data_IF_028220767079
#
_entry.id   IF_028220767079
#
_cell.length_a   1.000
_cell.length_b   1.000
_cell.length_c   1.000
_cell.angle_alpha   90.00
_cell.angle_beta   90.00
_cell.angle_gamma   90.00
#
_symmetry.space_group_name_H-M   'P 1'
#
loop_
_entity.id
_entity.type
_entity.pdbx_description
1 polymer ?
#
# COMPACT_ATOMS: atom_id res chain seq x y z
N UNK A 1 45.37 -40.24 22.30
CA UNK A 1 45.36 -40.18 20.72
C UNK A 1 44.99 -39.17 20.47
N UNK A 2 45.26 -38.22 19.46
CA UNK A 2 44.93 -36.95 18.51
C UNK A 2 44.21 -37.95 17.26
N UNK A 3 43.07 -38.28 17.24
CA UNK A 3 42.49 -38.74 15.59
C UNK A 3 42.05 -37.11 14.94
N UNK A 4 43.27 -36.39 14.27
CA UNK A 4 42.33 -36.04 12.93
C UNK A 4 42.32 -36.73 11.96
N UNK A 5 41.59 -35.64 10.99
CA UNK A 5 40.46 -36.05 9.82
C UNK A 5 39.66 -37.12 9.71
N UNK A 6 38.22 -35.89 9.27
CA UNK A 6 38.22 -35.46 7.63
C UNK A 6 38.00 -34.02 7.54
N UNK A 7 38.56 -33.02 7.36
CA UNK A 7 37.94 -32.08 6.55
C UNK A 7 37.01 -32.89 5.58
N UNK A 8 35.72 -32.82 5.36
CA UNK A 8 34.63 -32.88 4.26
C UNK A 8 35.11 -31.67 3.09
N UNK A 9 36.01 -32.13 2.52
CA UNK A 9 35.46 -30.98 1.07
C UNK A 9 34.30 -31.14 0.67
N UNK A 10 33.56 -30.25 0.73
CA UNK A 10 32.51 -30.52 -0.06
C UNK A 10 32.77 -30.31 -1.51
N UNK A 11 32.48 -31.42 -2.21
CA UNK A 11 32.78 -31.90 -3.46
C UNK A 11 31.30 -31.01 -4.03
N UNK A 12 31.48 -29.38 -3.88
CA UNK A 12 30.08 -29.07 -4.63
C UNK A 12 29.60 -29.56 -6.04
N UNK A 13 28.22 -30.03 -6.39
CA UNK A 13 28.02 -30.49 -7.61
C UNK A 13 27.90 -29.63 -8.61
N UNK A 14 28.65 -29.46 -9.79
CA UNK A 14 28.69 -28.21 -10.62
C UNK A 14 26.75 -28.09 -10.65
N UNK A 15 26.05 -28.66 -11.12
CA UNK A 15 24.66 -28.49 -11.58
C UNK A 15 24.19 -28.07 -10.36
N UNK A 16 24.35 -28.85 -9.25
CA UNK A 16 23.08 -27.94 -7.92
C UNK A 16 23.67 -26.30 -7.90
N UNK A 17 24.98 -26.10 -7.66
CA UNK A 17 25.75 -24.55 -7.96
C UNK A 17 24.75 -23.72 -9.07
N UNK A 18 24.60 -24.36 -10.38
CA UNK A 18 23.34 -24.04 -11.06
C UNK A 18 22.24 -23.42 -10.86
N UNK A 19 21.98 -24.60 -10.42
CA UNK A 19 20.55 -24.69 -10.01
C UNK A 19 20.45 -23.68 -8.62
N UNK A 20 21.49 -23.15 -7.44
CA UNK A 20 21.33 -22.46 -6.88
C UNK A 20 21.19 -20.85 -7.62
N UNK A 21 21.78 -20.63 -8.17
CA UNK A 21 22.22 -19.00 -8.90
C UNK A 21 20.49 -19.01 -9.90
N UNK A 22 20.03 -20.19 -10.78
CA UNK A 22 18.70 -20.33 -11.07
C UNK A 22 17.60 -19.73 -10.05
N UNK A 23 17.87 -20.15 -8.90
CA UNK A 23 16.59 -20.00 -7.83
C UNK A 23 17.08 -18.18 -7.45
N UNK A 24 18.16 -18.02 -7.23
CA UNK A 24 18.74 -16.75 -6.41
C UNK A 24 18.28 -15.45 -7.48
N UNK A 25 18.61 -16.34 -9.00
CA UNK A 25 17.85 -15.08 -10.31
C UNK A 25 16.34 -15.00 -10.38
N UNK A 26 15.65 -16.33 -9.77
CA UNK A 26 14.36 -15.73 -9.66
C UNK A 26 13.45 -15.62 -8.87
N UNK A 27 14.14 -15.67 -7.50
CA UNK A 27 14.03 -14.60 -6.29
C UNK A 27 14.27 -13.06 -6.47
N UNK A 28 15.34 -12.66 -7.25
CA UNK A 28 15.84 -11.43 -7.36
C UNK A 28 14.36 -10.48 -8.61
N UNK A 29 14.07 -11.80 -9.32
CA UNK A 29 13.13 -11.29 -10.13
C UNK A 29 11.60 -11.22 -9.72
N UNK A 30 11.32 -12.03 -8.68
CA UNK A 30 10.36 -11.41 -8.04
C UNK A 30 10.23 -10.59 -7.13
N UNK A 31 10.93 -10.32 -6.48
CA UNK A 31 11.79 -9.03 -5.47
C UNK A 31 11.28 -8.10 -6.48
N UNK A 32 11.94 -7.63 -8.35
CA UNK A 32 11.79 -6.65 -8.73
C UNK A 32 10.10 -6.32 -8.79
N UNK A 33 9.77 -7.44 -9.44
CA UNK A 33 8.34 -7.36 -9.94
C UNK A 33 7.42 -6.63 -8.63
N UNK A 34 7.80 -7.29 -7.97
CA UNK A 34 7.32 -6.77 -6.25
C UNK A 34 7.40 -5.66 -6.19
N UNK A 35 8.79 -4.77 -5.89
CA UNK A 35 8.87 -3.28 -6.29
C UNK A 35 8.08 -2.52 -7.56
N UNK A 36 8.24 -3.00 -8.57
CA UNK A 36 7.56 -2.21 -9.59
C UNK A 36 6.36 -1.98 -9.94
N UNK A 37 5.34 -3.29 -9.09
CA UNK A 37 4.13 -3.17 -8.82
C UNK A 37 3.54 -2.53 -7.74
N UNK A 38 4.31 -2.07 -6.70
CA UNK A 38 4.13 -1.13 -5.61
C UNK A 38 4.03 0.04 -6.25
N UNK A 39 5.32 0.63 -6.50
CA UNK A 39 5.15 1.81 -7.36
C UNK A 39 3.91 2.10 -8.36
N UNK A 40 3.93 0.86 -9.51
CA UNK A 40 2.71 1.06 -9.99
C UNK A 40 1.32 1.15 -9.55
N UNK A 41 1.33 0.57 -8.42
CA UNK A 41 -0.44 0.27 -7.51
C UNK A 41 -0.42 2.35 -7.17
N UNK A 42 0.58 3.16 -6.14
CA UNK A 42 0.89 4.30 -6.16
C UNK A 42 0.14 5.24 -7.15
N UNK A 43 0.91 5.09 -8.16
CA UNK A 43 0.01 6.15 -9.02
C UNK A 43 -1.24 5.75 -9.48
N UNK A 44 -1.79 4.75 -9.76
CA UNK A 44 -3.00 4.13 -10.70
C UNK A 44 -3.65 4.53 -9.09
N UNK A 45 -3.38 4.74 -8.22
CA UNK A 45 -4.64 5.00 -6.56
C UNK A 45 -4.56 6.07 -6.87
N UNK A 46 -3.79 6.84 -6.76
CA UNK A 46 -3.70 8.09 -6.85
C UNK A 46 -4.38 9.09 -7.67
N UNK A 47 -4.59 8.46 -8.97
CA UNK A 47 -5.12 8.91 -10.01
C UNK A 47 -6.45 8.38 -9.95
N UNK A 48 -6.96 7.39 -10.20
CA UNK A 48 -8.52 6.86 -9.60
C UNK A 48 -8.69 7.65 -8.31
N UNK A 49 -8.10 8.51 -7.16
CA UNK A 49 -8.15 9.14 -6.60
C UNK A 49 -9.42 10.60 -7.25
N UNK A 50 -8.22 10.76 -8.09
CA UNK A 50 -9.08 11.93 -8.78
C UNK A 50 -10.12 11.79 -9.53
N UNK A 51 -10.16 10.81 -10.91
CA UNK A 51 -10.83 10.57 -11.43
C UNK A 51 -12.39 10.02 -10.96
N UNK A 52 -12.12 9.13 -9.78
CA UNK A 52 -13.39 9.35 -8.72
C UNK A 52 -14.06 10.70 -8.14
N UNK A 53 -13.59 11.97 -8.34
CA UNK A 53 -13.89 12.56 -8.15
C UNK A 53 -13.67 12.47 -6.20
N UNK A 54 -12.53 12.34 -6.12
CA UNK A 54 -12.05 12.12 -4.56
C UNK A 54 -12.71 11.24 -3.46
N UNK A 55 -13.10 10.06 -3.97
CA UNK A 55 -13.59 9.35 -3.40
C UNK A 55 -12.73 7.86 -2.55
N UNK A 56 -12.47 8.28 -1.52
CA UNK A 56 -11.61 7.64 -1.00
C UNK A 56 -12.31 5.94 -0.76
N UNK A 57 -13.03 5.45 -0.83
CA UNK A 57 -13.30 4.40 -0.33
C UNK A 57 -13.09 3.68 -1.82
N UNK A 58 -13.34 3.73 -3.19
CA UNK A 58 -13.51 3.57 -4.37
C UNK A 58 -11.61 3.02 -4.52
N UNK A 59 -10.50 4.15 -3.83
CA UNK A 59 -9.13 4.05 -4.49
C UNK A 59 -9.02 2.69 -3.16
N UNK A 60 -9.14 2.49 -1.65
CA UNK A 60 -9.10 1.17 -1.10
C UNK A 60 -9.34 0.27 -1.82
N UNK A 61 -10.77 0.50 -2.28
CA UNK A 61 -11.44 -0.81 -2.68
C UNK A 61 -10.29 -1.41 -3.98
N UNK A 62 -9.89 -0.41 -4.70
CA UNK A 62 -8.64 -0.79 -5.69
C UNK A 62 -7.27 -1.23 -5.47
N UNK A 63 -7.14 -0.92 -3.92
CA UNK A 63 -5.80 -1.29 -3.14
C UNK A 63 -6.11 -2.96 -2.61
N UNK A 64 -7.07 -3.19 -2.33
CA UNK A 64 -7.72 -4.31 -2.05
C UNK A 64 -6.90 -5.93 -2.71
N UNK A 65 -7.44 -5.46 -4.22
CA UNK A 65 -7.53 -6.29 -5.47
C UNK A 65 -5.70 -6.12 -5.61
N UNK A 66 -5.32 -5.27 -5.75
CA UNK A 66 -3.79 -4.77 -5.72
C UNK A 66 -2.64 -6.00 -4.74
N UNK A 67 -3.28 -5.91 -3.25
CA UNK A 67 -2.29 -6.45 -2.29
C UNK A 67 -2.66 -7.98 -2.26
N UNK A 68 -4.15 -8.33 -2.82
CA UNK A 68 -4.08 -9.86 -3.02
C UNK A 68 -3.04 -10.51 -4.40
N UNK A 69 -2.87 -9.68 -5.28
CA UNK A 69 -2.06 -9.88 -6.29
C UNK A 69 -0.91 -9.52 -6.12
N UNK A 70 -0.11 -8.98 -5.23
CA UNK A 70 1.14 -8.60 -4.61
C UNK A 70 0.87 -10.18 -3.38
N UNK A 71 0.39 -10.64 -2.72
CA UNK A 71 0.50 -11.39 -1.79
C UNK A 71 0.52 -13.15 -2.52
N UNK A 72 -0.17 -13.06 -3.62
CA UNK A 72 0.18 -14.46 -4.65
C UNK A 72 1.24 -14.81 -5.01
N UNK A 73 2.11 -13.35 -5.27
CA UNK A 73 3.55 -13.58 -5.33
C UNK A 73 4.54 -14.20 -4.45
N UNK A 74 4.22 -14.39 -3.15
CA UNK A 74 4.80 -15.15 -2.37
C UNK A 74 4.21 -16.50 -2.11
N UNK A 75 3.17 -16.57 -2.41
CA UNK A 75 2.53 -18.27 -2.83
C UNK A 75 3.54 -18.96 -3.74
N UNK A 76 3.46 -17.93 -4.93
CA UNK A 76 4.54 -18.68 -6.35
C UNK A 76 5.54 -18.75 -6.21
N UNK A 77 6.31 -18.05 -4.51
CA UNK A 77 8.10 -18.33 -4.61
C UNK A 77 7.99 -19.84 -3.75
N UNK A 78 6.78 -19.64 -2.82
CA UNK A 78 6.16 -21.08 -2.32
C UNK A 78 6.39 -22.51 -3.00
N UNK A 79 5.45 -22.19 -4.26
CA UNK A 79 4.90 -23.23 -4.77
C UNK A 79 6.10 -23.46 -5.82
N UNK A 80 6.69 -22.93 -6.67
CA UNK A 80 7.95 -22.48 -7.65
C UNK A 80 9.10 -23.65 -6.11
N UNK A 81 9.49 -23.45 -5.63
CA UNK A 81 10.41 -23.78 -4.86
C UNK A 81 10.15 -25.48 -4.55
N UNK A 82 9.10 -25.95 -3.62
CA UNK A 82 8.39 -27.32 -3.78
C UNK A 82 8.40 -28.16 -4.56
N UNK A 83 7.46 -27.23 -5.83
CA UNK A 83 7.05 -28.52 -6.64
C UNK A 83 8.39 -28.32 -7.89
N UNK A 84 9.36 -27.82 -8.08
CA UNK A 84 9.96 -27.21 -9.05
C UNK A 84 11.37 -27.31 -8.51
N UNK A 85 11.99 -26.53 -7.67
CA UNK A 85 13.45 -26.42 -7.20
C UNK A 85 13.78 -27.52 -6.37
N UNK A 86 12.90 -27.56 -5.11
CA UNK A 86 13.26 -28.59 -3.98
C UNK A 86 13.45 -29.86 -4.77
N UNK A 87 12.30 -30.60 -5.79
CA UNK A 87 12.96 -31.76 -6.29
C UNK A 87 13.79 -31.97 -7.04
N UNK A 88 14.79 -31.06 -7.68
CA UNK A 88 15.76 -30.75 -8.34
C UNK A 88 16.92 -31.12 -7.64
N UNK A 89 16.90 -30.18 -6.50
CA UNK A 89 18.01 -29.94 -6.01
C UNK A 89 18.39 -31.13 -4.67
N UNK A 90 17.39 -32.13 -4.85
CA UNK A 90 17.31 -33.23 -3.85
C UNK A 90 18.08 -34.82 -4.63
N UNK A 91 18.35 -33.96 -6.36
CA UNK A 91 18.77 -35.24 -7.12
C UNK A 91 20.66 -35.20 -6.77
N UNK A 92 20.49 -33.92 -6.04
CA UNK A 92 22.36 -33.82 -5.76
C UNK A 92 22.83 -33.99 -4.34
N UNK A 93 22.06 -33.50 -3.33
CA UNK A 93 22.11 -33.31 -2.21
C UNK A 93 20.92 -33.59 -0.86
N UNK A 94 20.91 -34.04 -0.06
CA UNK A 94 20.01 -34.54 0.72
C UNK A 94 19.57 -33.69 1.80
N UNK A 95 17.74 -33.42 1.83
CA UNK A 95 17.12 -32.65 2.40
C UNK A 95 17.58 -31.27 3.46
N UNK A 96 18.78 -31.98 4.41
CA UNK A 96 19.16 -31.14 5.69
C UNK A 96 20.14 -29.85 4.72
N UNK A 97 20.74 -30.44 3.48
CA UNK A 97 21.68 -30.01 3.05
C UNK A 97 21.25 -28.71 1.83
N UNK A 98 19.90 -28.48 1.76
CA UNK A 98 18.94 -28.03 0.91
C UNK A 98 18.30 -26.64 1.90
N UNK A 99 18.08 -26.70 3.17
CA UNK A 99 17.11 -26.17 4.04
C UNK A 99 17.69 -24.66 4.07
N UNK A 100 18.88 -24.39 3.81
CA UNK A 100 19.07 -22.62 3.76
C UNK A 100 18.75 -22.18 2.28
N UNK A 101 18.28 -22.73 1.13
CA UNK A 101 18.06 -22.49 -0.28
C UNK A 101 15.97 -22.22 0.10
N UNK A 102 15.60 -23.47 0.99
CA UNK A 102 14.03 -23.16 1.01
C UNK A 102 13.99 -21.68 2.00
N UNK A 103 14.59 -21.95 2.72
CA UNK A 103 14.72 -20.72 4.02
C UNK A 103 14.82 -19.02 3.06
N UNK A 104 15.67 -18.98 2.27
CA UNK A 104 15.63 -17.86 1.25
C UNK A 104 14.05 -17.57 0.41
N UNK A 105 13.42 -18.90 0.16
CA UNK A 105 12.13 -18.39 -0.43
C UNK A 105 11.27 -18.30 0.51
N UNK A 106 11.34 -19.01 2.04
CA UNK A 106 10.32 -18.37 3.06
C UNK A 106 10.50 -16.40 3.47
N UNK A 107 12.01 -16.48 3.49
CA UNK A 107 12.22 -15.14 4.08
C UNK A 107 11.83 -14.03 2.77
N UNK A 108 11.76 -14.59 1.58
CA UNK A 108 11.36 -13.21 0.76
C UNK A 108 10.07 -13.58 0.53
N UNK A 109 9.27 -14.13 0.59
CA UNK A 109 8.10 -14.10 0.79
C UNK A 109 7.44 -13.72 1.79
N UNK A 110 7.66 -13.87 2.85
CA UNK A 110 7.34 -12.96 4.13
C UNK A 110 7.74 -11.43 4.50
N UNK A 111 8.83 -10.92 3.40
CA UNK A 111 9.36 -9.63 3.53
C UNK A 111 8.57 -9.73 2.34
N UNK A 112 7.67 -9.73 1.78
CA UNK A 112 6.58 -9.31 0.88
C UNK A 112 5.30 -8.67 1.96
N UNK A 113 4.65 -9.47 2.56
CA UNK A 113 3.66 -9.24 3.74
C UNK A 113 3.94 -8.10 4.54
N UNK A 114 5.50 -8.28 5.37
CA UNK A 114 6.03 -6.98 6.00
C UNK A 114 5.93 -5.62 4.85
N UNK A 115 6.25 -5.75 3.87
CA UNK A 115 7.15 -4.83 2.71
C UNK A 115 5.01 -4.06 2.69
N UNK A 116 4.26 -4.78 2.06
CA UNK A 116 2.88 -4.96 1.90
C UNK A 116 1.94 -3.72 2.62
N UNK A 117 2.38 -4.36 4.01
CA UNK A 117 1.85 -4.01 5.35
C UNK A 117 1.93 -2.05 5.42
N UNK A 118 3.20 -1.80 5.59
CA UNK A 118 4.09 -0.66 5.66
C UNK A 118 3.56 -0.07 4.50
N UNK A 119 3.82 -0.55 3.17
CA UNK A 119 3.50 0.29 1.99
C UNK A 119 2.12 0.80 2.00
N UNK A 120 0.71 -0.13 2.81
CA UNK A 120 -0.52 0.55 2.85
C UNK A 120 -0.57 1.41 3.71
N UNK A 121 0.30 1.70 4.66
CA UNK A 121 0.39 2.80 5.78
C UNK A 121 0.70 3.99 5.04
N UNK A 122 1.61 4.36 4.21
CA UNK A 122 2.53 5.29 3.49
C UNK A 122 1.33 5.74 2.53
N UNK A 123 0.64 4.61 1.83
CA UNK A 123 -0.16 5.19 0.64
C UNK A 123 -1.53 5.40 1.04
N UNK A 124 -1.72 4.99 2.31
CA UNK A 124 -3.61 5.78 3.12
C UNK A 124 -2.93 6.53 3.37
N UNK A 125 -1.49 7.32 3.85
CA UNK A 125 -1.79 8.54 4.30
C UNK A 125 -0.90 9.57 3.31
N UNK A 126 -0.87 9.21 1.87
CA UNK A 126 -0.56 9.74 0.74
C UNK A 126 -1.87 10.37 0.35
N UNK A 127 -2.91 9.26 -0.20
CA UNK A 127 -4.22 9.24 -0.54
C UNK A 127 -4.90 10.64 0.52
N UNK A 128 -4.84 10.19 2.08
CA UNK A 128 -5.14 10.91 2.91
C UNK A 128 -4.91 12.71 2.53
N UNK A 129 -3.55 12.41 2.48
CA UNK A 129 -3.15 14.23 1.96
C UNK A 129 -3.44 14.57 0.75
N UNK A 130 -3.48 13.94 -0.16
CA UNK A 130 -4.13 14.40 -1.41
C UNK A 130 -5.55 15.04 -1.33
N UNK A 131 -6.33 13.86 -1.07
CA UNK A 131 -7.90 14.75 -0.31
C UNK A 131 -7.75 15.37 0.26
N UNK A 132 -7.45 15.69 1.42
CA UNK A 132 -6.95 16.70 2.09
C UNK A 132 -6.78 18.39 1.82
N UNK A 133 -5.95 18.14 1.05
CA UNK A 133 -5.19 19.33 -0.36
C UNK A 133 -6.43 20.31 -0.78
N UNK A 134 -7.05 19.04 -1.82
CA UNK A 134 -8.54 18.75 -2.28
C UNK A 134 -10.06 19.59 -0.88
N UNK A 135 -10.08 18.84 -0.60
CA UNK A 135 -10.90 19.53 0.51
C UNK A 135 -11.13 20.52 0.78
N UNK A 136 -10.13 21.14 1.43
CA UNK A 136 -9.83 22.28 1.77
C UNK A 136 -9.82 23.36 0.81
N UNK A 137 -9.85 23.49 0.13
CA UNK A 137 -10.21 24.15 -1.47
C UNK A 137 -11.57 24.97 -1.20
N UNK A 138 -12.54 24.12 -0.90
CA UNK A 138 -14.13 23.99 -0.66
C UNK A 138 -14.26 25.02 0.82
N UNK A 139 -13.33 25.07 2.27
CA UNK A 139 -13.67 25.95 3.02
C UNK A 139 -13.65 27.70 2.80
N UNK A 140 -12.82 28.29 1.53
CA UNK A 140 -12.93 29.27 1.09
C UNK A 140 -14.17 29.66 0.45
N UNK A 141 -14.95 29.04 0.04
CA UNK A 141 -16.42 29.15 -0.89
C UNK A 141 -17.50 30.68 -0.13
N UNK A 142 -17.27 31.58 -1.01
CA UNK A 142 -18.34 32.38 -0.25
C UNK A 142 -19.73 32.07 -0.63
N UNK A 143 -20.42 32.09 0.70
CA UNK A 143 -21.95 31.43 1.03
C UNK A 143 -23.02 33.00 0.68
N UNK A 144 -23.88 32.98 -0.26
CA UNK A 144 -24.55 34.19 -0.30
C UNK A 144 -26.30 33.87 0.41
N UNK A 145 -26.75 34.37 0.96
CA UNK A 145 -28.22 34.57 0.94
C UNK A 145 -29.04 34.44 0.15
N UNK A 146 -29.92 33.36 -0.03
CA UNK A 146 -30.26 33.06 -1.10
C UNK A 146 -31.89 34.05 -1.83
N UNK A 147 -31.86 35.01 -1.05
CA UNK A 147 -32.90 36.21 -1.48
C UNK A 147 -32.12 37.32 -1.70
N UNK A 148 -31.53 37.83 -1.61
CA UNK A 148 -30.48 38.65 -1.66
C UNK A 148 -29.18 38.72 -2.39
N UNK A 149 -28.81 37.84 -2.30
CA UNK A 149 -27.19 37.81 -3.11
C UNK A 149 -26.12 38.34 -1.70
N UNK A 150 -26.42 38.59 -0.43
CA UNK A 150 -25.89 39.27 0.17
C UNK A 150 -24.74 38.68 0.64
N UNK A 151 -23.48 38.59 0.52
CA UNK A 151 -22.34 37.69 1.35
C UNK A 151 -22.94 36.96 2.85
N UNK A 152 -22.61 36.04 3.47
CA UNK A 152 -22.72 35.73 4.97
C UNK A 152 -21.58 35.16 5.31
N UNK A 153 -21.52 35.99 6.74
CA UNK A 153 -20.19 34.85 7.12
C UNK A 153 -20.90 33.37 8.11
N UNK A 154 -19.49 32.53 7.70
CA UNK A 154 -19.86 31.48 8.53
C UNK A 154 -18.79 30.94 9.05
N UNK A 155 -19.05 30.52 10.20
CA UNK A 155 -18.67 29.54 11.24
C UNK A 155 -17.34 28.64 10.45
N UNK A 156 -16.31 28.53 9.95
CA UNK A 156 -15.60 27.39 9.41
C UNK A 156 -15.20 26.28 10.10
N UNK A 157 -15.25 26.35 11.39
CA UNK A 157 -15.09 25.14 11.72
C UNK A 157 -16.19 24.63 12.56
N UNK A 158 -17.16 24.67 12.07
CA UNK A 158 -18.65 23.84 12.08
C UNK A 158 -18.76 22.74 11.09
N UNK A 159 -18.25 21.42 10.99
CA UNK A 159 -17.97 20.70 9.69
C UNK A 159 -19.24 19.92 9.75
N UNK A 160 -20.93 20.41 10.11
CA UNK A 160 -22.36 20.46 10.30
C UNK A 160 -22.94 21.50 9.25
N UNK A 161 -24.23 21.03 8.83
CA UNK A 161 -25.08 22.05 8.63
C UNK A 161 -25.39 23.23 9.93
N UNK A 162 -25.89 24.08 9.64
CA UNK A 162 -26.63 24.96 10.47
C UNK A 162 -27.37 26.34 9.80
N UNK A 163 -27.69 27.08 10.92
CA UNK A 163 -28.62 28.07 10.18
C UNK A 163 -28.11 29.28 10.50
N UNK A 164 -27.61 30.32 9.37
CA UNK A 164 -27.15 31.16 9.30
C UNK A 164 -28.25 32.70 8.47
N UNK A 165 -28.50 33.30 9.87
CA UNK A 165 -29.39 34.91 9.39
C UNK A 165 -28.72 35.90 8.63
N UNK A 166 -29.44 36.48 7.73
CA UNK A 166 -28.91 37.42 6.94
C UNK A 166 -29.52 38.74 7.81
N UNK A 167 -28.38 39.83 7.65
CA UNK A 167 -28.47 40.96 8.29
C UNK A 167 -29.10 42.07 7.78
N UNK A 168 -29.16 41.30 6.05
CA UNK A 168 -29.59 42.58 5.20
C UNK A 168 -31.31 42.17 4.98
N UNK A 169 -31.74 41.34 4.96
CA UNK A 169 -33.01 40.54 4.42
C UNK A 169 -34.23 39.97 5.30
N UNK A 170 -33.09 39.77 6.77
CA UNK A 170 -33.90 39.15 7.76
C UNK A 170 -33.95 37.45 7.61
N UNK A 171 -33.74 37.30 6.39
CA UNK A 171 -34.14 35.47 5.65
C UNK A 171 -33.22 35.04 6.59
N UNK A 172 -33.55 33.53 7.03
CA UNK A 172 -32.58 32.32 7.58
C UNK A 172 -32.44 31.49 6.75
N UNK A 173 -30.91 31.19 6.50
CA UNK A 173 -30.45 30.20 5.25
C UNK A 173 -29.70 29.43 5.55
N UNK A 174 -29.70 27.87 5.11
CA UNK A 174 -29.38 26.67 5.98
C UNK A 174 -28.14 26.40 4.85
N UNK A 175 -26.62 26.97 5.79
CA UNK A 175 -25.49 26.33 5.53
C UNK A 175 -25.24 25.25 5.32
N UNK A 176 -24.67 23.95 4.56
CA UNK A 176 -24.38 22.67 4.16
C UNK A 176 -22.98 22.79 4.13
N UNK A 177 -22.45 22.28 4.81
CA UNK A 177 -21.02 21.86 4.05
C UNK A 177 -20.91 20.84 3.07
N UNK A 178 -19.78 21.56 2.45
CA UNK A 178 -19.26 20.47 1.07
C UNK A 178 -19.35 18.76 2.01
N UNK A 179 -19.38 17.98 1.26
CA UNK A 179 -19.40 16.77 1.45
C UNK A 179 -17.87 16.28 1.59
N UNK A 180 -17.34 16.63 0.93
CA UNK A 180 -15.45 16.49 1.28
C UNK A 180 -14.88 17.25 2.18
N UNK A 181 -15.66 18.22 2.96
CA UNK A 181 -14.77 19.27 4.25
C UNK A 181 -15.70 17.99 5.42
N UNK A 182 -16.87 17.79 5.20
CA UNK A 182 -17.14 16.78 6.70
C UNK A 182 -16.65 15.33 6.56
N UNK A 183 -15.90 15.19 5.40
CA UNK A 183 -14.99 13.86 5.41
C UNK A 183 -13.74 14.24 6.07
N UNK A 184 -12.99 15.30 5.63
CA UNK A 184 -11.85 16.05 6.51
C UNK A 184 -11.19 15.34 7.84
N UNK A 185 -12.45 15.15 8.66
CA UNK A 185 -12.23 14.34 10.17
C UNK A 185 -11.61 13.35 10.29
N UNK A 186 -11.86 12.23 9.04
CA UNK A 186 -11.52 11.02 8.76
C UNK A 186 -9.89 10.31 8.25
N UNK A 187 -9.88 11.43 7.61
CA UNK A 187 -8.05 11.68 6.86
C UNK A 187 -7.03 12.20 8.31
N UNK A 188 -7.53 13.05 8.83
CA UNK A 188 -5.74 13.36 9.86
C UNK A 188 -5.10 12.58 10.76
N UNK A 189 -5.53 11.79 10.89
CA UNK A 189 -4.93 10.35 11.36
C UNK A 189 -4.23 10.31 10.74
N UNK A 190 -4.63 9.30 9.31
CA UNK A 190 -3.91 9.27 8.63
C UNK A 190 -2.33 9.97 7.73
N UNK A 191 -2.69 11.25 7.74
CA UNK A 191 -1.42 12.47 7.71
C UNK A 191 -0.79 12.37 8.51
N UNK A 192 -1.13 11.95 9.90
CA UNK A 192 0.05 12.24 11.23
C UNK A 192 0.80 10.82 10.90
N UNK A 193 -0.16 9.50 10.50
CA UNK A 193 0.63 8.77 10.73
C UNK A 193 1.43 8.71 9.26
N UNK A 194 1.74 9.25 8.33
CA UNK A 194 2.28 9.55 7.57
C UNK A 194 3.68 10.35 7.81
N UNK A 195 3.68 10.94 8.88
CA UNK A 195 4.90 11.81 9.12
C UNK A 195 5.76 11.22 9.83
N UNK A 196 4.89 9.92 10.97
CA UNK A 196 5.87 9.17 11.82
C UNK A 196 7.12 8.00 11.40
#
# INVERSE_FOLDING_TARGET
MFGLSKKKEKNEHPEYLKLVEKWDTFLAKMNTRFEESLVNAEEALLDNLVESNYDMVSSMQAWSGIKSQLQSLSDKIEDTFDNTVKPQMLEYKEEWDILDEGQKGIAMGESFYERIDRYQVLLEGKIAQRFYNHAVQFLNEDFKCTQCSAKLEIKKDIFRSHYVSCDYCNTVNTFTPNDKIAQIRWVVDKIVELKC
#
